data_IF_539054284214
#
_entry.id   IF_539054284214
#
_cell.length_a   1.000
_cell.length_b   1.000
_cell.length_c   1.000
_cell.angle_alpha   90.00
_cell.angle_beta   90.00
_cell.angle_gamma   90.00
#
_symmetry.space_group_name_H-M   'P 1'
#
loop_
_entity.id
_entity.type
_entity.pdbx_description
1 polymer ?
#
# COMPACT_ATOMS: atom_id res chain seq x y z
N UNK A 1 2.37 -9.94 10.06
CA UNK A 1 3.15 -9.77 9.32
C UNK A 1 4.22 -9.67 9.96
N UNK A 2 5.25 -10.70 9.90
CA UNK A 2 6.54 -10.98 10.61
C UNK A 2 7.45 -10.29 10.37
N UNK A 3 8.20 -9.60 10.18
CA UNK A 3 9.35 -9.47 9.23
C UNK A 3 10.60 -9.67 9.88
N UNK A 4 10.64 -11.18 10.38
CA UNK A 4 11.72 -12.13 10.47
C UNK A 4 11.36 -13.15 9.21
N UNK A 5 10.18 -12.66 8.56
CA UNK A 5 10.32 -13.57 7.35
C UNK A 5 10.59 -13.03 6.23
N UNK A 6 11.50 -13.65 5.05
CA UNK A 6 12.50 -12.92 3.94
C UNK A 6 11.80 -12.25 3.24
N UNK A 7 10.41 -11.92 2.94
CA UNK A 7 9.67 -11.46 2.22
C UNK A 7 9.05 -10.15 3.23
N UNK A 8 9.07 -10.11 4.43
CA UNK A 8 9.00 -8.69 5.19
C UNK A 8 9.94 -8.58 5.80
N UNK A 9 11.26 -8.97 5.58
CA UNK A 9 12.17 -8.31 6.39
C UNK A 9 12.82 -7.07 5.71
N UNK A 10 12.16 -7.07 4.16
CA UNK A 10 12.76 -5.34 3.65
C UNK A 10 11.80 -4.01 4.47
N UNK A 11 10.95 -4.43 5.37
CA UNK A 11 9.74 -3.80 5.88
C UNK A 11 11.01 -2.82 6.87
N UNK A 12 12.07 -3.38 7.35
CA UNK A 12 12.98 -2.88 8.58
C UNK A 12 13.62 -1.71 8.26
N UNK A 13 13.81 -1.80 6.45
CA UNK A 13 14.25 -0.43 6.46
C UNK A 13 13.72 0.76 5.63
N UNK A 14 13.71 2.15 5.60
CA UNK A 14 12.84 3.02 5.19
C UNK A 14 12.88 2.99 3.72
N UNK A 15 11.87 3.38 3.20
CA UNK A 15 11.83 3.72 1.40
C UNK A 15 11.35 2.50 1.21
N UNK A 16 11.33 1.15 1.57
CA UNK A 16 11.01 -0.18 0.89
C UNK A 16 9.43 -0.61 1.31
N UNK A 17 8.81 -0.82 0.27
CA UNK A 17 7.19 -1.59 0.19
C UNK A 17 7.07 -3.05 -0.62
N UNK A 18 5.79 -3.54 0.06
CA UNK A 18 5.79 -4.67 -0.66
C UNK A 18 4.18 -4.52 -0.95
N UNK A 19 3.67 -5.69 -1.44
CA UNK A 19 2.10 -5.99 -1.66
C UNK A 19 1.83 -7.51 -1.44
N UNK A 20 0.90 -7.36 -0.42
CA UNK A 20 0.18 -8.93 0.40
C UNK A 20 -0.83 -8.83 -0.37
N UNK A 21 -1.45 -10.02 -1.21
CA UNK A 21 -2.58 -10.27 -1.91
C UNK A 21 -3.39 -11.29 -1.01
N UNK A 22 -3.46 -11.47 0.26
CA UNK A 22 -4.06 -11.76 1.68
C UNK A 22 -4.93 -11.18 2.27
N UNK A 23 -4.80 -9.84 2.16
CA UNK A 23 -5.55 -9.13 3.01
C UNK A 23 -6.31 -7.71 2.46
N UNK A 24 -7.19 -7.07 2.67
CA UNK A 24 -8.23 -6.27 1.98
C UNK A 24 -9.01 -6.94 1.41
N UNK A 25 -9.35 -5.89 -0.09
CA UNK A 25 -9.94 -6.57 -1.25
C UNK A 25 -9.00 -6.80 -1.81
N UNK A 26 -8.13 -6.41 -2.21
CA UNK A 26 -7.45 -6.84 -3.94
C UNK A 26 -5.94 -6.78 -2.91
N UNK A 27 -6.04 -6.84 -2.04
CA UNK A 27 -4.82 -7.14 -1.30
C UNK A 27 -4.41 -5.74 -0.72
N UNK A 28 -3.18 -5.23 0.09
CA UNK A 28 -2.62 -4.20 0.49
C UNK A 28 -0.92 -3.65 -0.08
N UNK A 29 -0.72 -2.59 0.20
CA UNK A 29 0.51 -2.04 -0.01
C UNK A 29 1.33 -1.55 1.57
N UNK A 30 2.29 -1.83 1.66
CA UNK A 30 2.67 -2.30 3.03
C UNK A 30 4.17 -1.38 3.13
N UNK A 31 4.07 -0.40 3.62
CA UNK A 31 5.45 0.61 3.33
C UNK A 31 5.75 1.09 4.89
N UNK A 32 7.64 1.03 4.73
CA UNK A 32 8.37 1.40 5.61
C UNK A 32 8.73 3.11 5.13
N UNK A 33 7.61 4.01 6.01
CA UNK A 33 7.70 5.33 5.51
C UNK A 33 9.25 6.35 6.31
N UNK A 34 9.85 5.43 7.08
CA UNK A 34 11.13 6.22 8.01
C UNK A 34 10.28 6.69 8.98
N UNK A 35 8.67 7.22 9.37
CA UNK A 35 8.67 7.77 10.16
C UNK A 35 7.30 6.43 11.04
N UNK A 36 7.37 5.72 10.54
CA UNK A 36 6.43 4.37 10.46
C UNK A 36 5.91 3.41 9.73
N UNK A 37 5.19 2.81 10.03
CA UNK A 37 4.64 1.81 9.01
C UNK A 37 3.68 2.38 8.88
N UNK A 38 2.88 2.22 7.14
CA UNK A 38 1.79 2.40 6.56
C UNK A 38 0.69 1.42 5.49
N UNK A 39 -0.17 1.18 5.73
CA UNK A 39 -0.59 0.04 4.65
C UNK A 39 -1.93 0.61 4.25
N UNK A 40 -1.94 0.37 3.03
CA UNK A 40 -2.84 1.17 2.04
C UNK A 40 -3.42 -0.54 0.79
N UNK A 41 -4.94 0.11 0.77
CA UNK A 41 -5.81 -1.20 -0.23
C UNK A 41 -5.27 -0.97 -1.22
N UNK A 42 -4.78 -1.89 -1.93
CA UNK A 42 -4.36 -1.90 -3.70
C UNK A 42 -5.77 -1.53 -4.72
N UNK A 43 -6.79 -1.88 -4.22
CA UNK A 43 -7.63 -1.20 -5.57
C UNK A 43 -8.00 0.40 -5.39
N UNK A 44 -7.74 0.57 -6.96
CA UNK A 44 -7.58 1.75 -6.77
C UNK A 44 -9.08 2.80 -6.34
N UNK A 45 -8.78 3.85 -5.71
CA UNK A 45 -10.43 4.15 -4.97
C UNK A 45 -10.80 5.15 -5.55
N UNK A 46 -10.92 5.55 -7.13
CA UNK A 46 -10.86 6.68 -8.43
C UNK A 46 -11.67 5.75 -9.26
N UNK A 47 -11.31 4.56 -9.54
CA UNK A 47 -12.00 3.78 -10.74
C UNK A 47 -13.30 2.66 -10.18
N UNK A 48 -14.43 2.35 -10.52
CA UNK A 48 -14.87 1.35 -10.57
C UNK A 48 -14.34 -0.13 -10.59
N UNK A 49 -14.84 -0.63 -9.51
CA UNK A 49 -13.88 -2.03 -9.41
C UNK A 49 -13.98 -3.01 -10.56
N UNK A 50 -13.18 -3.27 -11.38
CA UNK A 50 -13.00 -4.26 -12.14
C UNK A 50 -11.30 -5.25 -12.69
N UNK A 51 -11.21 -6.00 -13.25
CA UNK A 51 -9.96 -6.92 -13.29
C UNK A 51 -8.48 -6.08 -13.70
N UNK A 52 -8.71 -4.48 -13.66
CA UNK A 52 -7.03 -3.78 -13.62
C UNK A 52 -7.46 -2.75 -12.46
N UNK A 53 -8.12 -3.25 -11.86
CA UNK A 53 -8.72 -2.03 -10.48
C UNK A 53 -7.45 -2.59 -9.36
N UNK A 54 -6.76 -3.67 -9.40
CA UNK A 54 -5.61 -3.70 -8.39
C UNK A 54 -4.67 -3.05 -8.73
N UNK A 55 -4.23 -1.76 -8.47
CA UNK A 55 -2.72 -1.36 -8.61
C UNK A 55 -1.42 -1.96 -8.98
N UNK A 56 -0.82 -1.81 -9.35
CA UNK A 56 1.23 -2.14 -8.90
C UNK A 56 1.84 -1.46 -8.52
N UNK A 57 2.77 -2.13 -7.64
CA UNK A 57 3.49 -1.49 -7.26
C UNK A 57 5.02 -0.81 -8.08
N UNK A 58 5.16 0.00 -7.37
CA UNK A 58 6.79 0.71 -8.51
C UNK A 58 7.33 1.61 -7.46
N UNK A 59 7.97 0.77 -7.05
CA UNK A 59 8.91 1.63 -5.36
C UNK A 59 8.12 1.73 -4.59
N UNK A 60 8.05 3.22 -4.68
CA UNK A 60 7.00 3.82 -3.55
C UNK A 60 5.87 4.44 -3.87
N UNK A 61 5.59 4.23 -5.45
CA UNK A 61 4.00 4.68 -5.98
C UNK A 61 3.38 3.07 -6.33
N UNK A 62 2.24 3.33 -6.57
CA UNK A 62 1.00 2.22 -6.72
C UNK A 62 0.34 2.83 -8.43
N UNK A 63 0.13 1.91 -9.19
CA UNK A 63 -0.25 2.32 -10.83
C UNK A 63 -1.54 1.97 -10.78
N UNK A 64 -2.32 2.39 -11.06
CA UNK A 64 -3.81 2.43 -11.50
C UNK A 64 -3.45 1.44 -13.41
N UNK A 65 -3.39 0.26 -13.82
CA UNK A 65 -3.46 -0.16 -15.30
C UNK A 65 -4.35 0.15 -16.16
N UNK A 66 -5.73 0.55 -15.47
CA UNK A 66 -6.98 0.61 -16.20
C UNK A 66 -6.56 2.35 -16.85
N UNK A 67 -6.48 3.24 -15.72
CA UNK A 67 -6.28 4.75 -15.80
C UNK A 67 -5.35 5.65 -15.90
N UNK A 68 -4.09 4.61 -15.58
CA UNK A 68 -2.93 5.10 -15.08
C UNK A 68 -2.67 6.16 -13.87
N UNK A 69 -3.68 5.91 -13.15
CA UNK A 69 -3.64 6.99 -11.61
C UNK A 69 -2.38 6.24 -10.72
N UNK A 70 -1.35 7.40 -10.31
CA UNK A 70 -0.14 6.89 -9.37
C UNK A 70 -0.19 7.37 -7.99
N UNK A 71 -0.52 7.05 -6.99
CA UNK A 71 -0.22 7.57 -6.03
C UNK A 71 0.80 7.44 -4.94
N UNK A 72 1.25 8.13 -4.26
CA UNK A 72 2.70 7.97 -3.46
C UNK A 72 2.13 7.45 -2.18
N UNK A 73 2.81 6.25 -1.90
CA UNK A 73 2.15 5.13 -0.34
C UNK A 73 2.80 5.68 0.34
N UNK A 74 3.31 7.03 0.75
CA UNK A 74 4.17 8.03 1.87
C UNK A 74 2.69 8.97 2.34
N UNK A 75 1.67 9.38 1.55
CA UNK A 75 0.92 9.91 1.86
C UNK A 75 -0.89 9.58 1.19
N UNK A 76 -0.79 8.14 0.59
CA UNK A 76 -1.50 8.23 -0.20
C UNK A 76 -2.45 8.86 -1.18
N UNK A 77 -1.98 9.83 -2.01
CA UNK A 77 -2.38 11.12 -2.52
C UNK A 77 -2.16 10.92 -3.95
N UNK A 78 -2.74 11.39 -4.81
CA UNK A 78 -2.23 11.15 -6.64
C UNK A 78 -0.90 12.07 -6.52
N UNK A 79 -0.11 11.55 -7.48
CA UNK A 79 1.01 12.23 -8.27
C UNK A 79 0.94 13.13 -8.80
N UNK A 80 -0.08 13.15 -9.87
CA UNK A 80 0.07 13.93 -10.90
C UNK A 80 -1.43 15.00 -10.99
N UNK A 81 -2.36 14.67 -10.21
CA UNK A 81 -3.30 15.49 -10.33
C UNK A 81 -4.16 15.31 -8.76
N UNK A 82 -5.08 16.25 -8.36
CA UNK A 82 -5.86 16.07 -7.67
C UNK A 82 -6.80 15.04 -7.95
N UNK A 83 -7.33 13.94 -7.27
CA UNK A 83 -8.14 13.25 -7.54
C UNK A 83 -9.50 13.18 -6.26
N UNK A 84 -10.69 12.81 -6.78
CA UNK A 84 -11.60 12.76 -5.16
C UNK A 84 -11.37 12.23 -3.78
N UNK A 85 -10.54 11.22 -4.33
CA UNK A 85 -10.20 10.11 -2.98
C UNK A 85 -9.06 10.01 -3.11
N UNK A 86 -8.48 9.91 -2.30
CA UNK A 86 -7.13 9.17 -2.02
C UNK A 86 -7.49 7.89 -1.37
N UNK A 87 -5.99 7.18 -1.39
CA UNK A 87 -6.07 5.48 -1.31
C UNK A 87 -6.87 5.29 0.16
N UNK A 88 -7.23 4.14 0.56
CA UNK A 88 -7.89 4.04 1.49
C UNK A 88 -6.94 3.33 2.61
N UNK A 89 -6.47 3.81 3.51
CA UNK A 89 -5.39 3.53 4.51
C UNK A 89 -6.43 2.40 5.41
N UNK A 90 -5.13 1.37 5.85
CA UNK A 90 -5.53 0.58 6.72
C UNK A 90 -4.62 0.81 8.16
N UNK A 91 -5.42 0.60 9.59
CA UNK A 91 -4.60 0.83 10.90
C UNK A 91 -3.09 -0.05 11.05
N UNK A 92 -2.51 0.62 11.28
CA UNK A 92 -1.22 -0.28 11.52
C UNK A 92 -0.86 -0.15 12.92
N UNK A 93 -0.23 -1.54 13.61
CA UNK A 93 0.10 -1.76 14.77
C UNK A 93 1.61 -2.28 14.54
N UNK A 94 2.48 -2.04 15.43
CA UNK A 94 3.51 -2.54 15.25
C UNK A 94 3.89 -3.10 16.66
N UNK A 95 4.38 -4.54 16.98
CA UNK A 95 4.92 -5.27 18.11
C UNK A 95 6.01 -5.74 18.15
N UNK A 96 7.32 -5.40 18.16
CA UNK A 96 8.62 -6.13 17.95
C UNK A 96 8.77 -6.02 16.05
N UNK A 97 8.89 -7.76 15.97
CA UNK A 97 9.03 -8.03 14.55
C UNK A 97 7.28 -8.18 14.01
N UNK A 98 6.34 -8.07 14.75
CA UNK A 98 5.11 -8.11 14.35
C UNK A 98 4.08 -6.85 13.57
N UNK A 99 3.68 -7.18 12.78
CA UNK A 99 3.37 -5.49 11.87
C UNK A 99 1.32 -6.38 11.84
N UNK A 100 0.21 -5.95 12.62
CA UNK A 100 -0.63 -6.12 12.57
C UNK A 100 -1.52 -5.28 11.81
N UNK A 101 -2.52 -5.61 10.87
CA UNK A 101 -3.31 -4.87 9.97
C UNK A 101 -4.42 -5.05 10.53
N UNK A 102 -5.52 -3.76 10.13
CA UNK A 102 -6.37 -3.71 10.66
C UNK A 102 -7.40 -2.90 9.89
N UNK A 103 -9.02 -2.71 9.89
CA UNK A 103 -9.54 -1.67 9.46
C UNK A 103 -9.67 -0.59 10.49
#
# INVERSE_FOLDING_TARGET
LNTNFGTYSILEFPGNAIYEPGIGIRGIFVINTGAGIRAWEATDPNHVPSNCSTMTLNGTEATCPCEDNTYTLFTGQDTAQELPYTLLEYRVSQNGNIINISY
#
